data_IF_443259915794
#
_entry.id   IF_443259915794
#
_cell.length_a   1.000
_cell.length_b   1.000
_cell.length_c   1.000
_cell.angle_alpha   90.00
_cell.angle_beta   90.00
_cell.angle_gamma   90.00
#
_symmetry.space_group_name_H-M   'P 1'
#
loop_
_entity.id
_entity.type
_entity.pdbx_description
1 polymer ?
#
# COMPACT_ATOMS: atom_id res chain seq x y z
N UNK A 1 6.78 -11.82 28.80
CA UNK A 1 5.72 -12.02 27.94
C UNK A 1 4.97 -10.43 27.45
N UNK A 2 5.57 -10.17 26.49
CA UNK A 2 4.79 -8.64 25.71
C UNK A 2 3.40 -9.34 25.63
N UNK A 3 2.00 -9.27 26.48
CA UNK A 3 0.60 -9.53 26.23
C UNK A 3 0.74 -8.13 24.75
N UNK A 4 0.60 -8.53 24.10
CA UNK A 4 0.10 -7.69 22.39
C UNK A 4 -1.39 -7.44 22.67
N UNK A 5 -1.68 -6.41 23.33
CA UNK A 5 -3.02 -5.95 23.15
C UNK A 5 -3.76 -6.08 22.01
N UNK A 6 -4.45 -6.93 21.79
CA UNK A 6 -5.28 -7.38 20.33
C UNK A 6 -5.80 -5.70 19.69
N UNK A 7 -6.43 -4.96 20.30
CA UNK A 7 -6.56 -4.08 19.84
C UNK A 7 -5.55 -3.26 19.77
N UNK A 8 -4.04 -3.48 19.88
CA UNK A 8 -3.18 -3.08 19.20
C UNK A 8 -2.48 -3.22 17.60
N UNK A 9 -2.87 -4.61 17.65
CA UNK A 9 -2.55 -5.85 16.32
C UNK A 9 -3.49 -4.92 15.70
N UNK A 10 -4.94 -5.00 15.68
CA UNK A 10 -6.18 -4.06 14.86
C UNK A 10 -5.44 -3.35 14.51
N UNK A 11 -4.87 -2.08 14.71
CA UNK A 11 -5.21 -0.71 14.48
C UNK A 11 -3.68 -0.95 13.58
N UNK A 12 -2.45 -1.28 13.88
CA UNK A 12 -1.58 -1.79 13.24
C UNK A 12 -1.86 -2.38 11.14
N UNK A 13 -3.07 -3.61 11.50
CA UNK A 13 -2.78 -4.25 10.84
C UNK A 13 -3.71 -3.26 9.54
N UNK A 14 -4.90 -2.53 10.10
CA UNK A 14 -5.82 -1.46 9.63
C UNK A 14 -5.22 0.16 8.97
N UNK A 15 -3.65 0.18 9.49
CA UNK A 15 -2.61 0.90 8.96
C UNK A 15 -1.92 0.90 8.09
N UNK A 16 -1.89 -0.81 8.26
CA UNK A 16 -1.09 -1.20 6.92
C UNK A 16 -2.13 -1.76 5.57
N UNK A 17 -3.20 -1.33 5.91
CA UNK A 17 -4.28 -1.84 4.24
C UNK A 17 -4.28 -0.43 3.98
N UNK A 18 -4.58 0.56 5.20
CA UNK A 18 -4.87 1.91 4.75
C UNK A 18 -3.39 2.34 4.29
N UNK A 19 -2.14 2.32 4.29
CA UNK A 19 -1.29 2.67 3.82
C UNK A 19 -1.23 1.90 2.37
N UNK A 20 -1.44 0.94 2.06
CA UNK A 20 -1.51 -0.56 0.55
C UNK A 20 -2.96 0.77 -0.29
N UNK A 21 -3.33 1.15 0.42
CA UNK A 21 -4.83 1.61 -0.25
C UNK A 21 -4.29 2.59 -1.30
N UNK A 22 -4.07 3.62 -0.30
CA UNK A 22 -3.02 4.99 -1.01
C UNK A 22 -2.21 4.83 -1.69
N UNK A 23 -1.29 3.70 -2.17
CA UNK A 23 -0.74 3.52 -2.86
C UNK A 23 -1.23 2.98 -4.65
N UNK A 24 -2.45 2.07 -4.09
CA UNK A 24 -3.27 1.88 -5.11
C UNK A 24 -4.16 2.87 -5.68
N UNK A 25 -5.00 4.04 -5.20
CA UNK A 25 -5.32 4.85 -5.64
C UNK A 25 -4.69 5.59 -6.35
N UNK A 26 -3.14 6.13 -5.94
CA UNK A 26 -2.34 7.08 -6.50
C UNK A 26 -2.00 6.27 -7.79
N UNK A 27 -2.14 4.93 -7.84
CA UNK A 27 -2.11 4.52 -9.05
C UNK A 27 -3.45 4.48 -10.18
N UNK A 28 -4.29 4.40 -9.83
CA UNK A 28 -6.01 4.48 -10.25
C UNK A 28 -6.10 5.82 -11.31
N UNK A 29 -5.35 6.82 -10.08
CA UNK A 29 -5.42 8.34 -10.33
C UNK A 29 -4.49 8.88 -11.68
N UNK A 30 -3.70 7.98 -12.00
CA UNK A 30 -2.85 8.21 -12.66
C UNK A 30 -1.62 9.19 -12.43
N UNK A 31 -1.19 9.33 -11.11
CA UNK A 31 -0.03 9.55 -10.45
C UNK A 31 1.02 9.08 -10.24
N UNK A 32 2.12 9.40 -10.34
CA UNK A 32 3.68 9.04 -10.68
C UNK A 32 3.96 8.02 -9.18
N UNK A 33 5.15 7.22 -9.09
CA UNK A 33 5.33 6.27 -7.89
C UNK A 33 6.20 7.22 -7.41
N UNK A 34 6.99 8.45 -7.67
CA UNK A 34 7.80 9.02 -7.00
C UNK A 34 6.40 10.37 -5.86
N UNK A 35 5.66 9.90 -6.07
CA UNK A 35 4.76 10.66 -5.57
C UNK A 35 4.22 10.08 -3.81
N UNK A 36 4.59 8.86 -3.49
CA UNK A 36 4.86 8.54 -2.48
C UNK A 36 5.34 9.17 -1.35
N UNK A 37 4.50 9.81 -0.68
CA UNK A 37 4.75 10.74 0.72
C UNK A 37 5.55 10.06 2.15
N UNK A 38 5.61 8.82 2.26
CA UNK A 38 6.33 7.87 3.45
C UNK A 38 7.40 7.74 3.06
N UNK A 39 7.70 7.48 4.09
CA UNK A 39 9.42 6.65 3.82
C UNK A 39 10.07 5.66 4.87
N UNK A 40 11.10 4.73 4.52
CA UNK A 40 10.96 3.68 5.55
C UNK A 40 9.86 2.35 5.39
N UNK A 41 9.37 1.50 6.44
CA UNK A 41 8.28 0.71 5.93
C UNK A 41 7.82 1.43 5.52
N UNK A 42 6.49 2.28 5.94
CA UNK A 42 5.17 3.05 5.55
C UNK A 42 5.46 2.99 3.72
N UNK A 43 6.67 3.79 3.53
CA UNK A 43 6.80 3.92 2.09
C UNK A 43 7.07 2.40 1.26
N UNK A 44 7.67 1.54 2.07
CA UNK A 44 7.90 0.42 1.24
C UNK A 44 6.26 -0.29 1.44
N UNK A 45 5.23 0.03 1.69
CA UNK A 45 3.80 -0.26 1.88
C UNK A 45 2.85 0.36 0.75
N UNK A 46 3.26 1.32 0.89
CA UNK A 46 2.87 2.35 -0.35
C UNK A 46 3.20 1.66 -1.72
N UNK A 47 4.41 1.49 -2.13
CA UNK A 47 4.70 1.44 -2.98
C UNK A 47 4.27 -0.37 -3.55
N UNK A 48 4.03 -1.34 -2.39
CA UNK A 48 3.81 -2.29 -2.84
C UNK A 48 2.20 -2.57 -3.40
N UNK A 49 0.89 -1.29 -2.59
CA UNK A 49 0.01 -1.24 -3.11
C UNK A 49 0.13 -0.54 -4.76
N UNK A 50 1.16 0.51 -4.85
CA UNK A 50 0.89 0.89 -6.12
C UNK A 50 1.73 -0.18 -7.15
N UNK A 51 2.68 -0.77 -6.96
CA UNK A 51 2.88 -1.46 -7.93
C UNK A 51 1.71 -2.84 -8.33
N UNK A 52 1.50 -3.65 -6.91
CA UNK A 52 0.38 -4.35 -7.20
C UNK A 52 -0.84 -4.13 -8.65
N UNK A 53 -1.16 -2.80 -8.48
CA UNK A 53 -2.36 -1.98 -9.33
C UNK A 53 -1.42 -1.56 -10.66
N UNK A 54 -0.47 -1.58 -10.96
CA UNK A 54 0.59 -1.40 -12.23
C UNK A 54 0.70 -2.92 -12.57
N UNK A 55 0.68 -3.70 -11.81
CA UNK A 55 1.03 -5.10 -12.84
C UNK A 55 -0.55 -5.66 -12.55
N UNK A 56 -1.46 -5.41 -12.22
CA UNK A 56 -2.76 -5.63 -13.02
C UNK A 56 -3.35 -5.09 -13.77
N UNK A 57 -3.10 -3.91 -14.02
CA UNK A 57 -2.98 -3.19 -15.22
C UNK A 57 -2.43 -3.60 -16.83
N UNK A 58 -0.83 -3.78 -16.28
CA UNK A 58 -0.29 -4.35 -17.34
C UNK A 58 -0.82 -5.65 -17.71
N UNK A 59 -1.17 -6.74 -17.22
CA UNK A 59 -1.53 -8.03 -17.44
C UNK A 59 -3.24 -7.65 -18.00
N UNK A 60 -3.89 -6.85 -17.95
CA UNK A 60 -5.13 -6.47 -19.00
C UNK A 60 -4.63 -5.96 -20.32
N UNK A 61 -3.64 -5.51 -20.53
CA UNK A 61 -3.09 -5.25 -21.93
C UNK A 61 -2.74 -6.10 -22.61
N UNK A 62 -2.79 -7.61 -21.72
CA UNK A 62 -2.33 -8.98 -23.07
C UNK A 62 -3.20 -9.57 -23.63
N UNK A 63 -4.22 -9.16 -23.64
CA UNK A 63 -5.37 -10.04 -24.39
C UNK A 63 -5.82 -9.19 -25.02
#
# INVERSE_FOLDING_TARGET
>A
MLRVDPKHFNFVLDKVSEIKNEGREAFLEGRSKESNPYAGVDGELWDTGYDEMSRRAGEKKSI
#
